data_IF_594690815452
#
_entry.id   IF_594690815452
#
_cell.length_a   1.000
_cell.length_b   1.000
_cell.length_c   1.000
_cell.angle_alpha   90.00
_cell.angle_beta   90.00
_cell.angle_gamma   90.00
#
_symmetry.space_group_name_H-M   'P 1'
#
loop_
_entity.id
_entity.type
_entity.pdbx_description
1 polymer ?
#
# COMPACT_ATOMS: atom_id res chain seq x y z
N UNK A 1 12.37 -12.99 -29.43
CA UNK A 1 13.36 -11.79 -29.14
C UNK A 1 13.73 -11.90 -27.86
N UNK A 2 14.82 -11.71 -27.94
CA UNK A 2 16.10 -12.20 -26.85
C UNK A 2 15.71 -10.46 -26.18
N UNK A 3 15.42 -10.22 -24.59
CA UNK A 3 15.24 -9.50 -23.65
C UNK A 3 16.68 -9.25 -23.04
N UNK A 4 18.04 -8.92 -23.86
CA UNK A 4 18.94 -8.75 -23.28
C UNK A 4 19.42 -8.15 -21.86
N UNK A 5 20.29 -8.84 -20.76
CA UNK A 5 19.97 -8.34 -19.45
C UNK A 5 20.66 -7.25 -19.09
N UNK A 6 21.16 -6.30 -20.06
CA UNK A 6 21.32 -4.59 -19.43
C UNK A 6 19.53 -4.13 -19.52
N UNK A 7 18.97 -4.33 -19.93
CA UNK A 7 17.06 -3.68 -19.84
C UNK A 7 16.56 -3.87 -18.68
N UNK A 8 16.94 -4.83 -18.04
CA UNK A 8 16.62 -5.66 -16.73
C UNK A 8 16.99 -4.85 -15.78
N UNK A 9 18.43 -4.51 -15.62
CA UNK A 9 18.96 -3.75 -13.83
C UNK A 9 18.83 -2.44 -14.07
N UNK A 10 18.76 -1.80 -15.51
CA UNK A 10 18.21 -0.23 -15.13
C UNK A 10 16.67 -0.08 -14.41
N UNK A 11 15.77 -1.31 -15.53
CA UNK A 11 14.42 -1.12 -14.89
C UNK A 11 13.76 -1.47 -13.48
N UNK A 12 14.93 -2.24 -12.60
CA UNK A 12 14.82 -2.87 -11.32
C UNK A 12 15.38 -1.03 -10.21
N UNK A 13 16.27 -0.69 -10.99
CA UNK A 13 16.74 0.66 -10.27
C UNK A 13 16.19 1.66 -10.15
N UNK A 14 15.72 1.64 -11.39
CA UNK A 14 14.66 3.18 -11.92
C UNK A 14 13.40 2.71 -11.10
N UNK A 15 13.01 1.56 -10.34
CA UNK A 15 12.09 1.33 -9.24
C UNK A 15 12.13 1.89 -7.54
N UNK A 16 13.45 1.37 -8.05
CA UNK A 16 14.24 1.26 -6.04
C UNK A 16 14.73 3.07 -6.29
N UNK A 17 15.19 3.63 -7.55
CA UNK A 17 15.23 5.19 -7.18
C UNK A 17 14.01 5.72 -7.55
N UNK A 18 13.28 5.79 -7.88
CA UNK A 18 11.85 6.29 -7.46
C UNK A 18 11.19 6.38 -6.56
N UNK A 19 11.40 5.19 -5.70
CA UNK A 19 10.82 4.57 -4.32
C UNK A 19 11.83 5.01 -3.30
N UNK A 20 12.98 5.23 -3.48
CA UNK A 20 14.39 5.98 -2.46
C UNK A 20 14.45 7.22 -2.95
N UNK A 21 14.71 7.70 -4.06
CA UNK A 21 14.29 8.84 -4.57
C UNK A 21 13.29 9.85 -4.24
N UNK A 22 12.55 9.39 -3.86
CA UNK A 22 11.03 9.83 -3.65
C UNK A 22 11.26 10.04 -1.94
N UNK A 23 11.98 8.64 -1.06
CA UNK A 23 11.95 8.98 0.33
C UNK A 23 12.78 10.29 0.71
N UNK A 24 14.29 10.35 -0.15
CA UNK A 24 15.26 11.03 0.03
C UNK A 24 14.69 12.51 0.07
N UNK A 25 14.21 12.72 -1.43
CA UNK A 25 13.43 13.83 -2.19
C UNK A 25 12.38 14.60 -0.94
N UNK A 26 11.63 13.54 -0.21
CA UNK A 26 10.83 13.62 0.99
C UNK A 26 10.98 14.51 2.06
N UNK A 27 12.15 13.53 2.47
CA UNK A 27 12.83 13.66 3.78
C UNK A 27 13.72 15.15 3.45
N UNK A 28 14.11 15.53 2.63
CA UNK A 28 14.27 16.92 2.39
C UNK A 28 13.58 17.82 2.17
N UNK A 29 12.64 17.63 1.40
CA UNK A 29 10.65 18.46 1.46
C UNK A 29 10.21 18.52 2.82
N UNK A 30 10.43 17.90 4.08
CA UNK A 30 9.88 17.99 4.86
C UNK A 30 10.40 18.42 6.08
N UNK A 31 12.59 18.78 6.04
CA UNK A 31 13.14 19.89 6.31
C UNK A 31 12.91 21.16 6.13
N UNK A 32 12.13 21.86 6.52
CA UNK A 32 12.13 22.95 6.75
C UNK A 32 10.60 23.73 6.17
N UNK A 33 9.37 23.43 6.60
CA UNK A 33 8.12 24.15 6.60
C UNK A 33 7.71 24.04 8.26
N UNK A 34 7.76 25.01 8.97
CA UNK A 34 6.96 25.71 9.98
C UNK A 34 6.00 25.08 10.56
N UNK A 35 5.43 24.01 11.54
CA UNK A 35 4.18 23.69 11.99
C UNK A 35 3.10 24.89 11.53
N UNK A 36 2.41 25.55 10.73
CA UNK A 36 1.31 26.27 10.81
C UNK A 36 0.11 25.59 11.24
N UNK A 37 -0.52 26.38 11.79
CA UNK A 37 -1.37 25.86 12.76
C UNK A 37 -2.74 24.99 11.79
N UNK A 38 -3.16 23.96 12.59
CA UNK A 38 -3.94 22.69 12.15
C UNK A 38 -5.38 23.51 10.79
N UNK A 39 -5.32 23.31 10.04
CA UNK A 39 -6.54 24.01 9.16
C UNK A 39 -7.34 22.93 9.41
N UNK A 40 -8.18 24.06 9.34
CA UNK A 40 -9.83 23.24 9.22
C UNK A 40 -9.69 22.06 8.36
N UNK A 41 -10.50 20.91 8.41
CA UNK A 41 -10.61 19.73 6.95
C UNK A 41 -11.79 19.39 6.80
N UNK A 42 -11.20 19.79 5.50
CA UNK A 42 -12.66 19.75 4.67
C UNK A 42 -13.25 18.25 4.41
N UNK A 43 -14.51 18.00 4.60
CA UNK A 43 -14.73 16.58 4.72
C UNK A 43 -14.72 15.69 3.65
N UNK A 44 -14.52 14.47 3.66
CA UNK A 44 -14.18 13.21 2.95
C UNK A 44 -15.32 13.61 1.96
N UNK A 45 -14.85 13.83 0.47
CA UNK A 45 -15.92 13.76 -0.72
C UNK A 45 -16.48 12.31 -0.66
N UNK A 46 -17.86 12.29 -0.95
CA UNK A 46 -18.42 10.16 -1.15
C UNK A 46 -19.01 10.49 -2.44
N UNK A 47 -18.21 9.26 -3.43
CA UNK A 47 -18.63 8.53 -4.69
C UNK A 47 -19.12 7.77 -4.65
N UNK A 48 -20.13 7.61 -5.72
CA UNK A 48 -20.57 6.12 -5.95
C UNK A 48 -20.38 5.71 -7.07
N UNK A 49 -19.35 4.68 -7.28
CA UNK A 49 -18.89 3.69 -8.12
C UNK A 49 -19.49 2.61 -8.45
N UNK A 50 -21.04 2.34 -7.72
CA UNK A 50 -21.88 1.37 -7.88
C UNK A 50 -21.96 0.93 -9.55
N UNK A 51 -22.06 2.05 -9.97
CA UNK A 51 -22.26 1.48 -11.83
C UNK A 51 -21.31 2.01 -12.47
N UNK A 52 -20.23 2.31 -12.05
CA UNK A 52 -18.61 2.94 -12.56
C UNK A 52 -17.19 1.97 -11.77
N UNK A 53 -16.64 2.05 -12.65
CA UNK A 53 -15.17 1.56 -12.17
C UNK A 53 -14.80 2.66 -11.63
N UNK A 54 -13.00 2.33 -10.91
CA UNK A 54 -11.98 3.16 -10.31
C UNK A 54 -11.42 3.83 -11.63
N UNK A 55 -11.36 3.03 -13.05
CA UNK A 55 -10.53 3.98 -13.77
C UNK A 55 -11.81 5.12 -15.07
N UNK A 56 -12.70 4.85 -15.07
CA UNK A 56 -13.93 6.14 -15.57
C UNK A 56 -13.73 6.74 -14.05
N UNK A 57 -13.60 6.92 -13.50
CA UNK A 57 -13.77 7.84 -12.01
C UNK A 57 -12.61 8.54 -12.36
N UNK A 58 -11.45 7.97 -12.35
CA UNK A 58 -9.74 8.34 -12.79
C UNK A 58 -10.10 9.61 -14.07
N UNK A 59 -10.46 8.63 -14.97
CA UNK A 59 -10.72 9.58 -16.37
C UNK A 59 -11.51 11.15 -16.27
N UNK A 60 -12.64 10.73 -15.29
CA UNK A 60 -13.41 12.56 -15.08
C UNK A 60 -12.69 13.11 -14.19
N UNK A 61 -11.53 12.67 -13.67
CA UNK A 61 -10.49 13.57 -12.77
C UNK A 61 -9.29 13.80 -13.12
N UNK A 62 -8.53 13.63 -14.10
CA UNK A 62 -7.63 13.91 -14.72
C UNK A 62 -7.10 15.04 -13.88
N UNK A 63 -7.62 16.10 -13.60
CA UNK A 63 -6.82 16.91 -12.78
C UNK A 63 -6.31 16.68 -11.30
N UNK A 64 -7.10 16.35 -10.72
CA UNK A 64 -6.89 15.56 -9.11
C UNK A 64 -5.59 14.21 -9.17
N UNK A 65 -5.89 13.34 -10.11
CA UNK A 65 -4.80 12.29 -10.53
C UNK A 65 -3.92 13.04 -10.93
N UNK A 66 -3.35 13.86 -11.61
CA UNK A 66 -2.02 14.83 -11.91
C UNK A 66 -1.50 15.56 -10.62
N UNK A 67 -2.46 16.06 -9.88
CA UNK A 67 -1.93 16.40 -8.50
C UNK A 67 -1.04 15.82 -7.65
N UNK A 68 -2.21 14.01 -7.63
CA UNK A 68 -1.71 13.28 -6.76
C UNK A 68 -0.46 12.80 -7.26
N UNK A 69 -0.16 12.75 -8.57
CA UNK A 69 1.08 12.12 -9.37
C UNK A 69 2.13 13.43 -8.86
N UNK A 70 1.98 14.62 -9.08
CA UNK A 70 2.92 15.17 -8.59
C UNK A 70 3.30 15.82 -7.20
N UNK A 71 2.48 15.28 -6.53
CA UNK A 71 2.67 14.96 -4.72
C UNK A 71 3.56 13.67 -4.68
N UNK A 72 3.32 12.82 -5.16
CA UNK A 72 3.96 11.70 -5.04
C UNK A 72 5.69 11.31 -5.59
N UNK A 73 5.70 11.69 -7.09
CA UNK A 73 6.35 11.93 -7.63
C UNK A 73 7.36 13.19 -8.28
N UNK A 74 6.41 14.08 -7.95
CA UNK A 74 6.99 15.71 -8.06
C UNK A 74 7.57 16.18 -9.61
N UNK A 75 9.01 17.25 -9.34
CA UNK A 75 8.91 17.74 -10.92
C UNK A 75 10.24 16.83 -11.19
N UNK A 76 10.02 15.70 -12.40
CA UNK A 76 10.97 14.98 -12.26
C UNK A 76 11.85 15.13 -13.41
N UNK A 77 13.40 15.30 -13.82
CA UNK A 77 14.47 15.49 -14.58
C UNK A 77 13.68 14.97 -15.98
N UNK A 78 14.30 15.59 -16.98
CA UNK A 78 13.97 14.76 -18.66
C UNK A 78 14.36 13.02 -18.81
N UNK A 79 15.31 13.04 -17.59
CA UNK A 79 15.98 11.87 -17.85
C UNK A 79 15.18 10.95 -16.54
N UNK A 80 14.69 11.14 -15.77
CA UNK A 80 13.65 10.80 -14.30
C UNK A 80 12.08 10.66 -15.60
N UNK A 81 11.79 11.33 -16.13
CA UNK A 81 10.89 10.68 -16.68
C UNK A 81 10.10 9.86 -18.09
N UNK A 82 11.99 9.94 -18.98
CA UNK A 82 12.18 8.53 -19.65
C UNK A 82 12.27 7.33 -18.85
N UNK A 83 12.64 7.90 -17.86
CA UNK A 83 13.01 6.27 -16.50
C UNK A 83 11.46 5.70 -15.64
N UNK A 84 10.65 7.12 -15.56
CA UNK A 84 8.98 6.84 -14.98
C UNK A 84 8.66 5.94 -16.66
N UNK A 85 8.21 6.61 -17.66
CA UNK A 85 7.96 5.93 -18.49
C UNK A 85 8.14 4.41 -18.69
N UNK A 86 9.60 3.78 -18.56
CA UNK A 86 10.05 2.75 -18.57
C UNK A 86 9.43 1.84 -17.38
N UNK A 87 9.46 2.25 -16.08
CA UNK A 87 8.89 2.09 -15.28
C UNK A 87 7.40 1.84 -15.25
N UNK A 88 6.84 2.11 -15.88
CA UNK A 88 5.21 1.58 -15.82
C UNK A 88 5.29 1.02 -16.66
N UNK A 89 6.07 1.01 -17.83
CA UNK A 89 5.64 -0.06 -18.58
C UNK A 89 5.82 -1.72 -17.68
N UNK A 90 7.13 -1.58 -17.50
CA UNK A 90 7.42 -2.75 -16.73
C UNK A 90 6.52 -2.66 -15.36
N UNK A 91 6.04 -1.50 -14.56
CA UNK A 91 4.67 -2.12 -13.92
C UNK A 91 3.31 -3.06 -14.51
N UNK A 92 3.02 -2.37 -15.40
CA UNK A 92 1.96 -2.91 -16.54
C UNK A 92 2.29 -4.64 -17.09
N UNK A 93 3.49 -4.53 -17.15
CA UNK A 93 3.75 -5.95 -18.04
C UNK A 93 3.50 -6.49 -16.50
N UNK A 94 4.19 -6.46 -15.62
CA UNK A 94 4.09 -7.31 -14.24
C UNK A 94 2.35 -7.37 -13.31
N UNK A 95 1.89 -6.50 -13.67
CA UNK A 95 0.56 -6.21 -13.26
C UNK A 95 -0.39 -7.50 -14.08
N UNK A 96 0.21 -7.15 -15.11
CA UNK A 96 -0.30 -8.62 -16.64
C UNK A 96 -0.02 -9.75 -15.98
N UNK A 97 0.99 -10.03 -15.82
CA UNK A 97 1.57 -11.55 -15.35
C UNK A 97 1.43 -12.00 -13.78
N UNK A 98 0.86 -10.88 -12.87
CA UNK A 98 0.65 -10.88 -11.67
C UNK A 98 -0.78 -11.84 -11.65
N UNK A 99 -1.51 -12.32 -12.51
CA UNK A 99 -2.66 -12.61 -12.50
C UNK A 99 -4.06 -11.91 -11.78
N UNK A 100 -3.44 -10.64 -11.97
CA UNK A 100 -4.28 -9.39 -11.23
C UNK A 100 -6.14 -9.00 -12.11
N UNK A 101 -7.32 -9.08 -11.76
CA UNK A 101 -8.11 -9.55 -12.36
C UNK A 101 -8.23 -7.66 -13.05
N UNK A 102 -7.43 -7.18 -12.27
CA UNK A 102 -7.20 -5.36 -11.99
C UNK A 102 -6.79 -4.43 -13.20
N UNK A 103 -5.37 -5.44 -14.01
CA UNK A 103 -4.40 -4.75 -14.74
C UNK A 103 -5.10 -4.10 -15.89
N UNK A 104 -6.84 -3.95 -16.58
CA UNK A 104 -7.02 -3.79 -17.33
C UNK A 104 -7.70 -2.13 -16.94
N UNK A 105 -8.18 -2.09 -15.54
CA UNK A 105 -8.35 -0.67 -14.92
C UNK A 105 -6.83 0.38 -15.00
N UNK A 106 -5.56 0.42 -14.51
CA UNK A 106 -4.93 0.80 -14.74
C UNK A 106 -4.28 0.92 -16.47
N UNK A 107 -4.66 0.04 -17.06
CA UNK A 107 -3.74 0.19 -18.32
C UNK A 107 -4.84 1.21 -19.18
N UNK A 108 -6.32 1.65 -18.65
CA UNK A 108 -7.09 2.63 -19.05
C UNK A 108 -6.73 4.01 -18.45
N UNK A 109 -6.17 3.92 -17.59
CA UNK A 109 -5.89 5.01 -16.74
C UNK A 109 -5.11 6.03 -17.40
N UNK A 110 -3.74 4.95 -17.38
CA UNK A 110 -2.42 5.50 -18.14
C UNK A 110 -2.76 5.79 -19.12
N UNK A 111 -3.39 5.29 -20.36
CA UNK A 111 -3.94 5.44 -21.56
C UNK A 111 -4.85 6.64 -21.78
N UNK A 112 -5.77 6.91 -21.00
CA UNK A 112 -6.64 7.87 -20.62
C UNK A 112 -5.89 9.38 -20.70
N UNK A 113 -5.62 8.80 -19.23
CA UNK A 113 -5.15 10.36 -18.81
C UNK A 113 -3.87 10.81 -19.12
N UNK A 114 -3.04 10.06 -19.77
CA UNK A 114 -1.42 10.56 -20.10
C UNK A 114 -0.47 10.30 -19.22
N UNK A 115 -0.82 10.60 -17.77
CA UNK A 115 0.20 10.93 -16.49
C UNK A 115 0.67 9.63 -16.59
N UNK A 116 2.25 10.10 -16.36
CA UNK A 116 2.85 9.11 -15.87
C UNK A 116 3.12 8.89 -14.55
N UNK A 117 3.37 7.51 -14.41
CA UNK A 117 3.67 7.06 -12.59
C UNK A 117 2.70 6.50 -12.26
N UNK A 118 1.22 6.25 -12.59
CA UNK A 118 0.24 5.83 -12.26
C UNK A 118 0.29 4.00 -12.40
N UNK A 119 0.32 3.59 -13.39
CA UNK A 119 0.97 2.17 -12.84
C UNK A 119 1.95 1.86 -11.54
N UNK A 120 3.15 2.41 -11.95
CA UNK A 120 4.14 2.42 -10.80
C UNK A 120 3.56 2.30 -9.69
N UNK A 121 3.42 3.70 -9.30
CA UNK A 121 2.46 3.77 -7.81
C UNK A 121 1.31 3.07 -7.33
N UNK A 122 0.31 1.99 -8.22
CA UNK A 122 -0.40 0.92 -7.94
C UNK A 122 0.27 -0.38 -7.73
N UNK A 123 1.98 -0.10 -8.12
CA UNK A 123 2.75 -1.38 -7.14
C UNK A 123 2.65 -1.10 -5.64
N UNK A 124 2.96 0.03 -5.22
CA UNK A 124 3.70 0.22 -4.18
C UNK A 124 2.65 0.40 -3.14
N UNK A 125 2.57 -0.23 -2.17
CA UNK A 125 1.95 -0.11 -0.74
C UNK A 125 2.64 0.26 0.56
N UNK A 126 3.57 0.33 0.17
CA UNK A 126 4.82 0.27 1.41
C UNK A 126 4.70 1.97 2.19
N UNK A 127 3.92 1.75 3.27
CA UNK A 127 3.54 3.04 3.78
C UNK A 127 3.61 2.30 5.42
N UNK A 128 3.77 3.53 6.48
CA UNK A 128 3.52 3.41 7.95
C UNK A 128 1.78 3.43 8.34
N UNK A 129 1.83 2.27 9.01
CA UNK A 129 0.13 2.75 9.09
C UNK A 129 -0.09 1.58 10.91
N UNK A 130 -0.70 1.69 11.79
CA UNK A 130 -1.39 1.24 13.04
C UNK A 130 -2.84 0.79 12.84
N UNK A 131 -2.92 -0.55 13.09
CA UNK A 131 -4.47 -0.66 13.12
C UNK A 131 -4.98 -1.39 14.17
N UNK A 132 -5.93 -2.03 14.75
CA UNK A 132 -6.11 -2.85 15.79
C UNK A 132 -7.58 -3.28 15.32
N UNK A 133 -7.73 -4.76 16.12
CA UNK A 133 -8.91 -4.83 15.47
C UNK A 133 -9.34 -5.64 16.98
N UNK A 134 -10.32 -5.01 17.78
CA UNK A 134 -10.90 -5.55 19.46
C UNK A 134 -12.48 -5.90 19.13
N UNK A 135 -13.35 -6.66 20.17
CA UNK A 135 -14.32 -5.73 20.76
C UNK A 135 -14.49 -4.59 20.35
N UNK A 136 -15.75 -4.35 20.49
CA UNK A 136 -16.29 -2.84 21.05
C UNK A 136 -16.61 -2.26 22.40
N UNK A 137 -16.06 -1.66 23.34
CA UNK A 137 -15.75 -1.23 24.43
C UNK A 137 -17.69 -1.78 24.93
N UNK A 138 -18.37 -2.08 24.55
CA UNK A 138 -19.67 -2.25 24.83
C UNK A 138 -20.17 -3.67 24.84
N UNK A 139 -19.33 -4.34 24.07
CA UNK A 139 -19.17 -6.00 24.21
C UNK A 139 -20.15 -6.28 23.20
N UNK A 140 -20.70 -5.55 21.89
CA UNK A 140 -21.75 -6.02 21.36
C UNK A 140 -21.41 -6.00 19.64
N UNK A 141 -20.03 -5.20 19.21
CA UNK A 141 -19.57 -5.65 17.78
C UNK A 141 -18.22 -5.74 17.91
N UNK A 142 -17.03 -6.30 16.63
CA UNK A 142 -16.36 -6.09 16.21
C UNK A 142 -15.90 -4.46 16.08
N UNK A 143 -14.63 -4.21 16.08
CA UNK A 143 -13.91 -2.73 16.32
C UNK A 143 -12.41 -2.85 15.32
N UNK A 144 -12.87 -1.85 14.06
CA UNK A 144 -11.13 -2.19 13.35
C UNK A 144 -10.95 -0.16 13.79
N UNK A 145 -10.07 0.02 14.10
CA UNK A 145 -9.03 1.56 14.01
C UNK A 145 -8.08 1.11 13.46
N UNK A 146 -7.65 2.25 12.74
CA UNK A 146 -6.57 2.46 11.83
C UNK A 146 -6.23 3.82 11.78
N UNK A 147 -4.74 4.41 11.39
CA UNK A 147 -3.99 5.35 10.83
C UNK A 147 -3.50 4.79 10.08
N UNK A 148 -3.47 5.60 8.92
CA UNK A 148 -1.77 5.55 7.88
C UNK A 148 -1.49 6.44 7.67
N UNK A 149 0.17 6.58 7.50
CA UNK A 149 0.56 6.85 7.62
C UNK A 149 1.46 7.44 6.25
N UNK A 150 1.52 8.40 5.30
CA UNK A 150 2.28 8.44 4.00
C UNK A 150 3.61 9.69 4.77
N UNK A 151 4.80 9.61 3.38
CA UNK A 151 5.82 10.46 3.52
C UNK A 151 5.44 11.74 2.55
N UNK A 152 3.94 11.95 1.50
CA UNK A 152 3.96 12.41 1.45
C UNK A 152 3.18 13.54 1.36
N UNK A 153 3.62 14.52 1.63
CA UNK A 153 3.02 15.94 1.79
C UNK A 153 1.52 16.76 0.55
N UNK A 154 0.01 16.41 1.21
CA UNK A 154 -0.64 16.90 0.67
C UNK A 154 -1.59 15.67 0.47
N UNK A 155 -1.41 14.31 0.41
CA UNK A 155 -1.67 12.94 -0.27
C UNK A 155 -3.21 12.83 0.59
N UNK A 156 -3.16 13.45 2.24
CA UNK A 156 -4.42 13.31 2.63
C UNK A 156 -5.40 14.67 2.17
N UNK A 157 -5.13 15.51 1.57
CA UNK A 157 -6.31 15.94 0.82
C UNK A 157 -7.05 15.31 -0.48
N UNK A 158 -6.28 14.40 -0.89
CA UNK A 158 -6.78 14.12 -2.38
C UNK A 158 -7.55 12.63 -1.75
N UNK A 159 -7.99 12.05 -0.81
CA UNK A 159 -8.68 11.07 -0.31
C UNK A 159 -10.12 11.55 -0.50
N UNK A 160 -10.20 10.25 -1.02
CA UNK A 160 -12.37 9.78 -1.37
C UNK A 160 -12.82 9.00 -0.84
N UNK A 161 -13.94 8.85 -0.66
CA UNK A 161 -14.60 7.82 -0.05
C UNK A 161 -15.66 7.42 -1.09
N UNK A 162 -15.44 5.94 -1.78
CA UNK A 162 -16.22 5.24 -2.69
C UNK A 162 -16.81 4.28 -2.34
N UNK A 163 -17.91 4.17 -2.78
CA UNK A 163 -18.98 2.95 -2.67
C UNK A 163 -18.96 2.19 -3.98
N UNK A 164 -18.32 0.91 -3.77
CA UNK A 164 -18.29 -0.12 -5.01
C UNK A 164 -19.82 -1.50 -4.52
N UNK A 165 -19.72 -1.81 -5.60
CA UNK A 165 -20.04 -3.33 -5.43
C UNK A 165 -19.56 -4.42 -6.61
N UNK A 166 -19.60 -5.99 -5.76
CA UNK A 166 -19.36 -6.71 -6.37
C UNK A 166 -19.94 -8.04 -5.99
N UNK A 167 -20.04 -9.16 -6.50
CA UNK A 167 -20.54 -10.31 -6.48
C UNK A 167 -20.61 -10.62 -5.37
N UNK A 168 -20.18 -10.22 -4.18
CA UNK A 168 -20.61 -10.06 -2.50
C UNK A 168 -21.04 -9.39 -2.03
N UNK A 169 -21.75 -8.19 -2.70
CA UNK A 169 -22.43 -7.11 -1.99
C UNK A 169 -21.20 -5.47 -2.00
N UNK A 170 -21.96 -4.86 -1.87
CA UNK A 170 -21.80 -3.45 -1.85
C UNK A 170 -20.76 -3.28 -0.61
N UNK A 171 -19.68 -2.23 -0.92
CA UNK A 171 -18.62 -2.32 0.07
C UNK A 171 -18.37 -0.29 -0.08
N UNK A 172 -17.83 0.20 0.52
CA UNK A 172 -17.16 1.09 0.90
C UNK A 172 -15.56 1.68 1.38
N UNK A 173 -14.60 2.26 0.79
CA UNK A 173 -13.26 2.23 1.17
C UNK A 173 -13.19 3.40 0.67
N UNK A 174 -11.82 4.12 1.69
CA UNK A 174 -11.20 4.54 1.29
C UNK A 174 -9.84 4.82 -0.20
N UNK A 175 -9.81 5.72 -1.34
CA UNK A 175 -9.18 5.59 -2.00
C UNK A 175 -8.37 7.05 -2.91
N UNK A 176 -8.10 7.29 -3.53
CA UNK A 176 -7.90 8.07 -4.37
C UNK A 176 -7.53 7.92 -5.93
N UNK A 177 -8.12 9.42 -7.01
CA UNK A 177 -8.56 9.16 -8.42
C UNK A 177 -7.38 9.00 -8.98
N UNK A 178 -6.87 7.63 -9.39
CA UNK A 178 -6.02 6.53 -10.50
C UNK A 178 -5.60 5.73 -9.26
N UNK A 179 -5.78 5.28 -7.92
CA UNK A 179 -5.57 3.90 -7.66
C UNK A 179 -6.81 3.01 -7.80
N UNK A 180 -6.29 1.72 -8.37
CA UNK A 180 -7.27 0.74 -8.26
C UNK A 180 -7.01 -0.59 -7.09
N UNK A 181 -6.37 -0.24 -6.42
CA UNK A 181 -6.52 -1.16 -4.99
C UNK A 181 -7.42 -0.90 -3.50
N UNK A 182 -7.13 -1.78 -3.04
CA UNK A 182 -8.21 -0.98 -1.51
C UNK A 182 -7.04 -1.54 -0.37
N UNK A 183 -6.84 -0.42 0.21
CA UNK A 183 -5.75 -0.06 1.85
C UNK A 183 -6.89 -0.19 2.93
N UNK A 184 -8.23 0.09 2.85
CA UNK A 184 -9.15 0.30 4.14
C UNK A 184 -10.32 0.30 3.37
N UNK A 185 -11.60 -0.66 4.51
CA UNK A 185 -12.42 -0.30 3.63
C UNK A 185 -13.53 -0.75 4.89
N UNK A 186 -14.75 -1.53 4.32
CA UNK A 186 -16.02 -1.82 5.20
C UNK A 186 -16.95 -2.15 4.34
N UNK A 187 -17.43 -3.28 4.31
CA UNK A 187 -18.80 -4.04 3.47
C UNK A 187 -19.75 -4.14 4.51
N UNK A 188 -20.44 -3.53 4.47
CA UNK A 188 -21.87 -2.88 5.59
C UNK A 188 -22.55 -4.96 5.71
N UNK A 189 -22.67 -5.22 6.97
CA UNK A 189 -23.04 -6.36 6.84
C UNK A 189 -22.33 -7.76 7.07
N UNK A 190 -21.37 -7.21 6.53
CA UNK A 190 -19.99 -8.53 6.06
C UNK A 190 -18.55 -8.68 7.17
N UNK A 191 -18.18 -7.06 6.85
CA UNK A 191 -16.59 -7.35 7.65
C UNK A 191 -15.72 -5.91 7.08
N UNK A 192 -15.14 -5.59 7.76
CA UNK A 192 -14.25 -4.50 7.69
C UNK A 192 -12.81 -4.66 7.51
N UNK A 193 -11.86 -4.26 7.15
CA UNK A 193 -10.37 -4.40 6.91
C UNK A 193 -9.51 -3.42 6.38
N UNK A 194 -8.22 -3.80 6.90
CA UNK A 194 -7.11 -2.75 6.14
C UNK A 194 -6.06 -4.03 6.11
N UNK A 195 -5.05 -3.21 5.23
CA UNK A 195 -3.90 -3.92 4.68
C UNK A 195 -2.37 -2.67 5.82
N UNK A 196 -1.65 -3.31 6.42
CA UNK A 196 -0.38 -3.19 6.44
C UNK A 196 0.93 -3.35 6.04
N UNK A 197 1.66 -2.49 5.79
CA UNK A 197 2.69 -3.05 5.31
C UNK A 197 3.90 -3.77 6.19
N UNK A 198 3.98 -4.94 5.66
CA UNK A 198 5.48 -5.59 6.78
C UNK A 198 6.75 -5.13 7.05
N UNK A 199 7.61 -5.31 7.77
CA UNK A 199 8.85 -5.54 8.06
C UNK A 199 9.78 -5.62 6.94
N UNK A 200 10.56 -4.44 6.05
CA UNK A 200 11.62 -4.80 5.06
C UNK A 200 12.50 -5.89 5.36
N UNK A 201 12.36 -6.80 4.19
CA UNK A 201 13.29 -8.15 4.31
C UNK A 201 14.85 -7.37 4.34
N UNK A 202 15.84 -7.42 4.91
CA UNK A 202 17.08 -7.26 4.83
C UNK A 202 17.83 -8.66 4.37
N UNK A 203 18.62 -8.32 3.30
CA UNK A 203 19.08 -9.31 2.35
C UNK A 203 20.86 -9.04 1.77
N UNK A 204 20.83 -7.50 2.19
CA UNK A 204 22.05 -6.96 1.65
C UNK A 204 22.91 -7.03 2.91
N UNK A 205 23.83 -7.23 2.76
CA UNK A 205 25.16 -6.89 4.47
C UNK A 205 25.01 -5.50 4.19
N UNK A 206 24.71 -4.71 5.43
CA UNK A 206 24.87 -3.35 5.39
C UNK A 206 23.81 -2.80 5.65
N UNK A 207 23.74 -1.47 6.40
CA UNK A 207 22.51 -0.87 6.15
C UNK A 207 22.12 0.13 4.44
N UNK A 208 21.47 -0.87 3.80
CA UNK A 208 21.72 -0.60 2.36
C UNK A 208 20.03 -0.54 1.83
N UNK A 209 19.34 0.13 2.63
CA UNK A 209 17.69 0.09 2.32
C UNK A 209 17.02 -0.14 1.01
N UNK A 210 18.25 0.73 0.13
CA UNK A 210 17.85 0.54 -1.16
C UNK A 210 18.11 -0.78 -2.27
N UNK A 211 18.75 -1.23 -2.14
CA UNK A 211 19.22 -2.49 -2.33
C UNK A 211 18.48 -3.58 -1.91
N UNK A 212 17.83 -3.59 -0.59
CA UNK A 212 16.82 -4.91 -0.10
C UNK A 212 16.00 -4.26 -0.94
N UNK A 213 15.27 -2.52 -0.89
CA UNK A 213 13.88 -2.72 -1.44
C UNK A 213 14.16 -3.24 -3.37
N UNK A 214 15.52 -2.91 -3.93
CA UNK A 214 15.14 -3.33 -5.33
C UNK A 214 15.72 -4.62 -5.02
N UNK A 215 15.95 -5.75 -4.65
CA UNK A 215 16.15 -6.75 -3.97
C UNK A 215 14.66 -7.61 -4.09
N UNK A 216 14.02 -6.80 -3.02
CA UNK A 216 12.05 -7.07 -2.81
C UNK A 216 11.55 -6.59 -4.55
N UNK A 217 11.84 -5.79 -4.73
CA UNK A 217 10.85 -5.35 -6.18
C UNK A 217 11.07 -6.57 -7.41
N UNK A 218 12.49 -7.25 -7.57
CA UNK A 218 13.32 -7.94 -8.42
C UNK A 218 12.50 -9.43 -7.77
N UNK A 219 12.16 -9.69 -6.48
CA UNK A 219 11.71 -11.14 -6.24
C UNK A 219 10.16 -11.18 -6.80
N UNK A 220 9.54 -10.15 -6.14
CA UNK A 220 8.00 -9.62 -6.39
C UNK A 220 7.45 -9.55 -8.00
N UNK A 221 8.84 -9.07 -8.66
CA UNK A 221 8.31 -9.26 -10.42
C UNK A 221 8.68 -10.64 -10.95
N UNK A 222 9.54 -11.40 -10.43
CA UNK A 222 9.83 -12.87 -11.16
C UNK A 222 8.28 -13.72 -9.84
N UNK A 223 7.62 -12.99 -9.12
CA UNK A 223 6.83 -14.25 -8.64
C UNK A 223 5.31 -13.99 -9.53
N UNK A 224 5.30 -14.16 -11.02
CA UNK A 224 4.54 -14.27 -11.81
C UNK A 224 3.33 -15.60 -11.20
N UNK A 225 1.72 -14.85 -11.61
CA UNK A 225 0.83 -15.57 -11.04
C UNK A 225 0.58 -15.21 -9.74
N UNK A 226 1.04 -14.47 -8.35
CA UNK A 226 0.44 -13.62 -7.58
C UNK A 226 0.10 -12.38 -7.83
N UNK A 227 -1.25 -12.08 -7.10
CA UNK A 227 -1.75 -10.72 -7.21
C UNK A 227 -1.27 -10.00 -5.60
N UNK A 228 -1.26 -8.67 -6.33
CA UNK A 228 -0.65 -7.66 -5.35
C UNK A 228 -1.25 -7.42 -4.01
N UNK A 229 -1.08 -7.44 -3.09
CA UNK A 229 -1.93 -7.84 -1.33
C UNK A 229 -2.83 -6.92 -1.52
N UNK A 230 -2.75 -5.41 -2.10
CA UNK A 230 -3.86 -4.61 -2.44
C UNK A 230 -5.13 -4.90 -3.08
N UNK A 231 -4.46 -5.82 -3.81
CA UNK A 231 -5.63 -6.44 -5.11
C UNK A 231 -6.31 -7.50 -4.44
N UNK A 232 -5.23 -8.27 -3.73
CA UNK A 232 -6.31 -9.43 -2.96
C UNK A 232 -7.15 -8.40 -2.39
N UNK A 233 -6.67 -7.75 -1.19
CA UNK A 233 -7.82 -7.26 0.07
C UNK A 233 -8.94 -6.31 -1.01
N UNK A 234 -9.02 -5.87 -2.48
CA UNK A 234 -10.24 -5.68 -3.17
C UNK A 234 -11.00 -6.57 -3.28
N UNK A 235 -9.87 -7.60 -3.54
CA UNK A 235 -10.76 -8.89 -4.13
C UNK A 235 -11.67 -9.61 -3.30
N UNK A 236 -11.70 -9.97 -1.79
CA UNK A 236 -12.21 -9.87 -0.84
C UNK A 236 -13.25 -9.43 -0.86
N UNK A 237 -12.72 -7.63 -0.89
CA UNK A 237 -14.17 -6.98 -0.19
C UNK A 237 -15.29 -6.85 -1.23
N UNK A 238 -14.77 -7.29 -3.14
CA UNK A 238 -15.55 -7.76 -4.47
C UNK A 238 -16.48 -8.61 -4.08
N UNK A 239 -15.73 -10.49 -3.48
CA UNK A 239 -16.57 -11.66 -3.38
C UNK A 239 -16.42 -11.80 -2.24
N UNK A 240 -16.10 -11.73 -0.93
CA UNK A 240 -16.14 -12.64 0.31
C UNK A 240 -17.87 -12.52 1.10
N UNK A 241 -18.48 -13.33 1.05
CA UNK A 241 -19.84 -13.31 1.55
C UNK A 241 -19.92 -12.74 2.98
N UNK A 242 -18.56 -12.93 4.11
CA UNK A 242 -18.75 -12.84 5.31
C UNK A 242 -17.18 -12.85 5.79
N UNK A 243 -17.23 -12.40 7.12
CA UNK A 243 -15.74 -12.17 7.57
C UNK A 243 -15.50 -13.66 7.29
N UNK A 244 -15.47 -14.56 7.45
CA UNK A 244 -14.87 -15.82 7.50
C UNK A 244 -14.38 -16.62 6.27
N UNK A 245 -15.18 -16.29 5.20
CA UNK A 245 -14.52 -16.37 3.82
C UNK A 245 -13.81 -15.55 3.08
N UNK A 246 -13.72 -14.18 4.01
CA UNK A 246 -12.66 -12.80 4.29
C UNK A 246 -11.62 -13.46 4.53
N UNK A 247 -11.90 -13.75 5.94
CA UNK A 247 -10.28 -14.53 6.47
C UNK A 247 -10.04 -16.05 5.52
N UNK A 248 -10.34 -16.79 5.05
CA UNK A 248 -10.08 -17.81 4.39
C UNK A 248 -9.19 -17.19 3.10
N UNK A 249 -9.70 -16.06 2.42
CA UNK A 249 -8.85 -15.79 1.30
C UNK A 249 -8.05 -14.89 2.05
N UNK A 250 -7.58 -14.31 2.56
CA UNK A 250 -6.65 -13.39 3.40
C UNK A 250 -5.70 -14.39 3.88
N UNK A 251 -6.13 -15.20 4.27
CA UNK A 251 -4.91 -16.01 5.26
C UNK A 251 -4.12 -17.00 3.57
N UNK A 252 -5.34 -18.05 2.70
CA UNK A 252 -4.93 -19.04 1.69
C UNK A 252 -4.32 -18.45 0.07
N UNK A 253 -5.03 -17.33 0.02
CA UNK A 253 -4.35 -16.67 -1.39
C UNK A 253 -2.96 -16.20 -1.25
N UNK A 254 -1.95 -17.15 -2.10
CA UNK A 254 -0.70 -16.37 -2.45
C UNK A 254 -0.72 -15.09 -2.60
N UNK A 255 0.36 -14.53 -2.11
CA UNK A 255 0.50 -12.40 -2.49
C UNK A 255 1.60 -12.56 -3.43
N UNK A 256 1.87 -11.57 -4.13
CA UNK A 256 3.39 -11.23 -4.86
C UNK A 256 4.37 -10.44 -3.53
N UNK A 257 3.98 -10.05 -2.59
CA UNK A 257 5.00 -9.71 -1.10
C UNK A 257 4.15 -9.73 -0.55
N UNK A 258 4.71 -9.96 1.18
CA UNK A 258 4.26 -10.30 2.42
C UNK A 258 3.23 -8.81 2.52
N UNK A 259 2.43 -8.93 3.46
CA UNK A 259 1.73 -8.01 4.38
C UNK A 259 1.17 -8.16 5.94
N UNK A 260 0.33 -7.49 5.94
CA UNK A 260 -0.10 -7.79 7.55
C UNK A 260 -1.93 -7.41 7.19
N UNK A 261 -2.41 -8.28 7.36
CA UNK A 261 -4.22 -7.74 7.03
C UNK A 261 -5.01 -7.53 8.78
N UNK A 262 -5.88 -6.71 8.84
CA UNK A 262 -6.22 -6.59 10.11
C UNK A 262 -7.98 -6.53 9.67
N UNK A 263 -8.42 -7.54 10.40
CA UNK A 263 -9.73 -7.75 9.65
C UNK A 263 -10.90 -8.07 11.06
N UNK A 264 -12.03 -7.30 10.57
CA UNK A 264 -13.29 -7.54 12.15
C UNK A 264 -14.27 -7.74 10.97
N UNK A 265 -15.43 -8.94 11.87
CA UNK A 265 -17.03 -9.24 11.17
C UNK A 265 -17.68 -8.69 11.91
N UNK A 266 -18.71 -8.93 12.29
CA UNK A 266 -20.01 -8.25 12.32
C UNK A 266 -20.32 -8.34 14.28
N UNK A 267 -19.38 -9.90 14.82
CA UNK A 267 -19.62 -10.13 15.85
C UNK A 267 -18.14 -9.85 16.92
N UNK A 268 -18.92 -9.39 18.13
CA UNK A 268 -16.95 -9.26 18.88
C UNK A 268 -16.33 -9.70 19.18
N UNK A 269 -16.40 -11.07 18.66
CA UNK A 269 -15.28 -12.89 18.29
C UNK A 269 -14.71 -12.34 17.22
N UNK A 270 -15.24 -12.14 16.58
CA UNK A 270 -15.06 -11.91 14.77
C UNK A 270 -13.83 -10.81 14.59
N UNK A 271 -12.66 -10.77 15.43
CA UNK A 271 -11.62 -10.02 15.50
C UNK A 271 -10.07 -10.94 15.16
N UNK A 272 -9.37 -10.25 13.82
CA UNK A 272 -8.29 -10.76 13.91
C UNK A 272 -7.27 -10.13 13.28
N UNK A 273 -5.95 -10.36 13.31
CA UNK A 273 -4.64 -9.93 12.68
C UNK A 273 -4.33 -10.96 12.04
N UNK A 274 -3.79 -10.93 10.52
CA UNK A 274 -2.97 -11.64 9.62
C UNK A 274 -1.85 -11.33 9.34
N UNK A 275 -0.80 -11.83 9.87
CA UNK A 275 0.56 -11.65 8.60
C UNK A 275 0.86 -12.56 7.79
N UNK A 276 1.34 -12.33 6.77
CA UNK A 276 1.60 -12.84 5.57
C UNK A 276 3.08 -13.09 5.06
N UNK A 277 3.12 -14.39 5.26
CA UNK A 277 4.36 -14.49 3.74
C UNK A 277 3.60 -14.27 2.32
N UNK A 278 4.35 -14.67 1.36
CA UNK A 278 3.53 -14.41 0.18
C UNK A 278 2.86 -16.19 0.41
N UNK A 279 3.42 -17.13 0.89
CA UNK A 279 2.67 -18.65 0.60
C UNK A 279 2.13 -18.89 2.29
N UNK A 280 3.14 -18.25 3.13
CA UNK A 280 2.49 -18.81 4.49
C UNK A 280 1.33 -17.93 5.87
N UNK A 281 1.34 -18.20 6.32
CA UNK A 281 0.51 -17.13 7.28
C UNK A 281 0.45 -17.51 9.16
N UNK A 282 0.68 -16.72 9.79
CA UNK A 282 0.27 -16.38 11.03
C UNK A 282 -1.39 -15.47 11.56
N UNK A 283 -2.24 -15.92 12.23
CA UNK A 283 -3.49 -15.13 12.33
C UNK A 283 -3.63 -15.22 14.17
N UNK A 284 -3.47 -14.03 14.68
CA UNK A 284 -3.76 -13.82 16.02
C UNK A 284 -5.28 -13.79 15.88
N UNK A 285 -6.03 -13.81 16.58
CA UNK A 285 -7.86 -13.65 17.01
C UNK A 285 -7.99 -13.06 18.01
N UNK A 286 -8.92 -12.47 18.71
CA UNK A 286 -9.52 -11.70 19.58
C UNK A 286 -8.66 -10.21 19.35
N UNK A 287 -8.27 -9.71 20.30
CA UNK A 287 -7.68 -8.27 20.61
C UNK A 287 -6.01 -8.50 19.74
N UNK A 288 -5.90 -7.71 19.38
CA UNK A 288 -4.79 -7.73 17.95
C UNK A 288 -4.32 -6.29 17.30
N UNK A 289 -3.45 -6.17 17.66
CA UNK A 289 -2.83 -5.12 16.55
C UNK A 289 -1.39 -5.37 15.73
N UNK A 290 -1.80 -4.38 14.73
CA UNK A 290 -0.77 -4.43 13.41
C UNK A 290 0.00 -3.16 13.67
N UNK A 291 1.41 -3.00 13.42
CA UNK A 291 2.19 -1.85 13.40
C UNK A 291 2.95 -2.38 11.59
N UNK A 292 4.05 -2.17 11.79
CA UNK A 292 5.01 -2.36 10.38
C UNK A 292 6.15 -3.54 10.54
N UNK A 293 5.50 -4.34 11.50
CA UNK A 293 6.56 -5.24 12.33
C UNK A 293 5.66 -6.57 12.43
N UNK A 294 6.75 -7.67 11.92
CA UNK A 294 5.77 -9.22 12.95
C UNK A 294 5.87 -9.15 14.02
N UNK A 295 4.50 -9.34 14.77
CA UNK A 295 4.33 -9.83 16.23
C UNK A 295 3.64 -11.11 16.39
N UNK A 296 2.85 -11.76 15.58
CA UNK A 296 2.29 -12.89 16.00
C UNK A 296 3.12 -14.28 14.93
N UNK A 297 3.93 -14.09 13.80
CA UNK A 297 4.47 -14.77 12.95
C UNK A 297 6.06 -14.90 13.29
N UNK A 298 6.47 -15.65 12.58
CA UNK A 298 7.78 -15.96 12.74
C UNK A 298 8.47 -15.88 11.36
N UNK A 299 7.97 -14.73 10.51
CA UNK A 299 9.28 -14.21 9.22
C UNK A 299 10.14 -13.81 9.00
N UNK A 300 11.00 -13.77 8.23
CA UNK A 300 11.83 -12.94 8.09
C UNK A 300 11.74 -11.13 7.97
N UNK A 301 12.09 -10.41 8.27
CA UNK A 301 12.52 -8.87 7.89
C UNK A 301 12.30 -7.77 9.73
N UNK A 302 13.02 -6.89 9.18
CA UNK A 302 13.26 -5.75 10.23
C UNK A 302 11.91 -4.46 9.97
N UNK A 303 11.79 -4.40 10.76
CA UNK A 303 10.64 -2.75 10.71
C UNK A 303 11.28 -1.42 10.63
N UNK A 304 10.35 -0.44 9.85
CA UNK A 304 12.16 0.44 9.37
C UNK A 304 11.76 1.49 10.79
N UNK A 305 11.38 1.69 11.46
CA UNK A 305 11.49 2.30 13.08
C UNK A 305 12.46 1.51 13.86
N UNK A 306 12.73 0.21 13.35
CA UNK A 306 14.19 -0.82 14.00
C UNK A 306 15.40 -0.46 13.54
N UNK A 307 15.65 0.92 12.81
CA UNK A 307 17.04 1.51 12.81
C UNK A 307 17.83 2.03 13.95
N UNK A 308 19.20 1.21 14.21
CA UNK A 308 19.64 1.24 15.50
C UNK A 308 20.08 2.56 16.12
N UNK A 309 19.45 3.39 16.85
CA UNK A 309 19.67 4.56 17.60
C UNK A 309 21.35 4.82 17.65
N UNK A 310 21.42 5.25 16.42
CA UNK A 310 23.23 5.68 16.96
C UNK A 310 23.28 6.45 18.35
N UNK A 311 24.03 5.59 19.61
CA UNK A 311 24.43 5.67 20.30
C UNK A 311 24.92 6.81 20.46
N UNK A 312 24.56 7.83 20.71
CA UNK A 312 24.87 9.40 21.12
C UNK A 312 26.07 9.04 22.05
N UNK A 313 27.02 10.03 21.23
CA UNK A 313 28.44 10.19 22.10
C UNK A 313 28.34 10.44 23.14
N UNK A 314 28.49 9.56 24.18
CA UNK A 314 28.17 10.35 25.78
C UNK A 314 29.46 11.18 25.43
N UNK A 315 28.47 12.24 26.10
CA UNK A 315 29.21 14.15 25.98
C UNK A 315 30.45 13.93 27.14
N UNK A 316 31.33 14.62 27.22
CA UNK A 316 32.92 14.22 27.61
C UNK A 316 32.36 14.61 28.95
N UNK A 317 32.38 14.61 30.63
CA UNK A 317 32.23 15.10 31.81
C UNK A 317 33.00 16.44 31.57
N UNK A 318 32.13 17.50 31.93
CA UNK A 318 33.63 18.28 32.46
C UNK A 318 33.91 18.61 33.61
N UNK A 319 35.24 18.89 33.53
CA UNK A 319 36.24 18.66 34.91
C UNK A 319 35.33 19.63 35.96
N UNK A 320 35.64 19.36 37.13
CA UNK A 320 35.74 19.53 38.44
C UNK A 320 36.02 20.90 38.70
#
# INVERSE_FOLDING_TARGET
MATTRRTVVFGTAALAAATAGSAAHQAWLSHGEPEAPAPRLDPIPVFDLRESDPARHALARQERVRGLAQACIGPLTPAARLALSGADALALRWLRASGTPYADELERIAAGTGIGGVPLLNTSYEWGCTALAAPAPDGGSAWLLRTLDWPFHGLGRGVELWRQKGPGGAYAHLSWPGAVGLLTGMAPGRFAAAINQPPVRRRVPGDSATLDAALAAFVAWRSSGRMPALHLLRHVFETARDHAEARALLERTPIAAPAIFTLVGLRPAETCVIERDIEAFATQEGVASAANVWRYGTFPGVGAAAAPRRRGRTAPSAPR
#
